data_IF_088358116278
#
_entry.id   IF_088358116278
#
_cell.length_a   1.000
_cell.length_b   1.000
_cell.length_c   1.000
_cell.angle_alpha   90.00
_cell.angle_beta   90.00
_cell.angle_gamma   90.00
#
_symmetry.space_group_name_H-M   'P 1'
#
loop_
_entity.id
_entity.type
_entity.pdbx_description
1 polymer ?
#
# COMPACT_ATOMS: atom_id res chain seq x y z
N UNK A 1 25.17 -15.43 2.88
CA UNK A 1 24.12 -15.17 2.19
C UNK A 1 23.35 -15.07 3.12
N UNK A 2 22.78 -13.79 3.22
CA UNK A 2 21.59 -13.49 3.94
C UNK A 2 20.27 -14.01 3.73
N UNK A 3 19.61 -15.12 4.55
CA UNK A 3 18.23 -15.86 4.01
C UNK A 3 17.48 -14.41 4.15
N UNK A 4 16.99 -14.27 2.72
CA UNK A 4 16.14 -12.80 3.54
C UNK A 4 14.45 -13.04 3.84
N UNK A 5 14.24 -14.31 3.70
CA UNK A 5 13.21 -15.09 4.65
C UNK A 5 13.28 -15.11 5.88
N UNK A 6 14.32 -15.14 6.79
CA UNK A 6 14.48 -14.82 8.12
C UNK A 6 14.55 -13.67 8.54
N UNK A 7 14.92 -12.50 7.40
CA UNK A 7 14.38 -11.35 8.09
C UNK A 7 13.12 -10.57 7.40
N UNK A 8 11.94 -11.18 7.01
CA UNK A 8 10.67 -11.09 6.79
C UNK A 8 10.23 -10.55 8.28
N UNK A 9 9.84 -9.27 7.92
CA UNK A 9 9.05 -8.38 9.15
C UNK A 9 8.07 -8.04 8.74
N UNK A 10 7.89 -8.21 7.66
CA UNK A 10 6.20 -7.83 6.75
C UNK A 10 4.84 -8.72 7.57
N UNK A 11 5.34 -9.95 8.72
CA UNK A 11 3.79 -10.67 9.20
C UNK A 11 4.61 -10.26 10.63
N UNK A 12 5.74 -9.31 10.98
CA UNK A 12 5.58 -9.18 12.61
C UNK A 12 4.51 -7.63 12.65
N UNK A 13 3.53 -7.89 13.49
CA UNK A 13 2.96 -6.35 13.93
C UNK A 13 3.53 -5.47 14.41
N UNK A 14 3.62 -4.66 14.33
CA UNK A 14 4.18 -2.99 14.73
C UNK A 14 4.55 -2.57 15.82
N UNK A 15 4.21 -3.17 16.87
CA UNK A 15 4.03 -3.20 18.50
C UNK A 15 5.23 -4.76 18.71
N UNK A 16 5.38 -5.63 18.19
CA UNK A 16 6.60 -6.76 17.62
C UNK A 16 7.71 -6.35 17.77
N UNK A 17 7.67 -5.40 17.30
CA UNK A 17 9.48 -4.60 16.13
C UNK A 17 10.48 -4.20 17.31
N UNK A 18 11.02 -4.69 17.50
CA UNK A 18 11.99 -3.98 18.40
C UNK A 18 12.89 -2.66 17.74
N UNK A 19 13.53 -1.96 18.53
CA UNK A 19 13.69 -0.15 18.07
C UNK A 19 14.97 -0.79 16.90
N UNK A 20 16.12 -1.89 16.51
CA UNK A 20 16.81 -1.76 15.99
C UNK A 20 16.39 -2.59 14.31
N UNK A 21 15.04 -3.28 14.59
CA UNK A 21 14.07 -3.51 13.59
C UNK A 21 13.59 -2.52 12.67
N UNK A 22 13.04 -1.51 13.85
CA UNK A 22 12.20 -0.43 12.90
C UNK A 22 13.06 0.88 12.53
N UNK A 23 14.29 0.66 12.88
CA UNK A 23 15.46 1.86 12.25
C UNK A 23 15.17 0.98 10.62
N UNK A 24 15.74 -0.43 10.88
CA UNK A 24 16.10 -1.02 9.54
C UNK A 24 14.95 -0.93 8.13
N UNK A 25 13.89 -1.16 9.35
CA UNK A 25 12.65 -0.49 8.54
C UNK A 25 12.66 0.76 7.88
N UNK A 26 12.74 1.63 8.60
CA UNK A 26 12.57 3.31 7.84
C UNK A 26 13.98 3.36 6.81
N UNK A 27 15.13 2.95 7.39
CA UNK A 27 15.87 3.24 6.02
C UNK A 27 15.55 2.50 5.10
N UNK A 28 15.18 1.43 4.61
CA UNK A 28 14.59 0.71 3.51
C UNK A 28 13.65 1.45 2.83
N UNK A 29 12.39 2.34 3.91
CA UNK A 29 11.30 2.89 3.42
C UNK A 29 12.30 4.22 2.74
N UNK A 30 13.20 4.47 3.19
CA UNK A 30 13.50 6.03 2.60
C UNK A 30 14.28 5.51 0.98
N UNK A 31 14.98 4.61 1.38
CA UNK A 31 15.98 4.59 0.18
C UNK A 31 14.92 3.54 -0.84
N UNK A 32 13.82 2.88 -0.86
CA UNK A 32 13.13 2.85 -1.48
C UNK A 32 12.18 4.39 -2.06
N UNK A 33 11.94 4.98 -1.78
CA UNK A 33 11.09 6.60 -1.40
C UNK A 33 12.27 7.12 -2.70
N UNK A 34 13.37 7.31 -2.32
CA UNK A 34 14.25 8.03 -3.29
C UNK A 34 14.47 7.47 -4.66
N UNK A 35 14.31 6.13 -4.99
CA UNK A 35 13.98 5.04 -5.83
C UNK A 35 13.22 5.38 -6.58
N UNK A 36 11.74 5.47 -6.02
CA UNK A 36 10.68 5.89 -6.44
C UNK A 36 10.78 7.14 -7.06
N UNK A 37 11.41 8.28 -6.43
CA UNK A 37 11.80 9.52 -6.62
C UNK A 37 12.33 9.49 -7.82
N UNK A 38 13.79 8.43 -8.34
CA UNK A 38 14.39 8.67 -9.33
C UNK A 38 14.07 7.98 -10.14
N UNK A 39 13.69 7.12 -10.50
CA UNK A 39 13.07 5.89 -11.54
C UNK A 39 11.67 5.90 -11.84
N UNK A 40 10.75 6.95 -11.03
CA UNK A 40 9.35 7.13 -11.18
C UNK A 40 8.81 5.82 -10.56
N UNK A 41 7.17 5.69 -9.84
CA UNK A 41 6.82 4.66 -9.69
C UNK A 41 6.70 3.21 -10.73
N UNK A 42 6.41 3.78 -11.62
CA UNK A 42 6.09 2.11 -13.31
C UNK A 42 7.46 1.70 -12.74
N UNK A 43 8.81 1.92 -13.04
CA UNK A 43 10.24 1.43 -12.90
C UNK A 43 10.44 0.52 -11.74
N UNK A 44 9.45 0.90 -10.42
CA UNK A 44 9.86 0.16 -9.32
C UNK A 44 8.75 -0.93 -9.22
N UNK A 45 7.93 -1.26 -10.30
CA UNK A 45 6.81 -2.43 -10.80
C UNK A 45 5.64 -1.95 -9.56
N UNK A 46 5.50 -0.27 -8.81
CA UNK A 46 4.34 0.39 -8.54
C UNK A 46 3.44 0.54 -9.38
N UNK A 47 2.31 -0.01 -9.57
CA UNK A 47 1.88 0.20 -10.73
C UNK A 47 0.81 1.48 -10.40
N UNK A 48 1.47 2.63 -11.32
CA UNK A 48 0.72 4.33 -11.38
C UNK A 48 -0.25 4.07 -11.28
N UNK A 49 -0.67 5.28 -10.38
CA UNK A 49 -2.39 5.59 -9.42
C UNK A 49 -2.56 5.82 -11.85
N UNK A 50 -2.70 4.63 -12.01
CA UNK A 50 -3.67 4.95 -13.73
C UNK A 50 -4.62 4.79 -13.75
N UNK A 51 -5.13 5.40 -13.69
CA UNK A 51 -6.65 5.49 -14.54
C UNK A 51 -7.60 4.02 -14.25
N UNK A 52 -8.14 4.12 -13.44
CA UNK A 52 -8.79 2.97 -12.17
C UNK A 52 -9.97 3.46 -11.57
N UNK A 53 -10.89 4.41 -11.59
CA UNK A 53 -12.07 4.81 -11.07
C UNK A 53 -12.10 5.74 -9.65
N UNK A 54 -11.98 6.83 -10.23
CA UNK A 54 -12.52 8.36 -9.49
C UNK A 54 -12.64 8.16 -7.89
N UNK A 55 -11.84 8.67 -7.53
CA UNK A 55 -12.16 9.64 -5.92
C UNK A 55 -12.98 10.54 -6.96
N UNK A 56 -14.67 10.45 -6.69
CA UNK A 56 -15.51 10.80 -7.85
C UNK A 56 -16.78 10.10 -8.51
N UNK A 57 -16.40 9.03 -8.70
CA UNK A 57 -17.48 7.90 -8.64
C UNK A 57 -18.68 7.90 -7.77
N UNK A 58 -19.39 9.40 -7.88
CA UNK A 58 -20.71 9.27 -7.22
C UNK A 58 -21.59 8.13 -7.09
N UNK A 59 -21.17 7.19 -6.17
CA UNK A 59 -22.45 6.24 -6.34
C UNK A 59 -23.61 6.50 -6.26
N UNK A 60 -24.28 6.33 -7.26
CA UNK A 60 -25.80 6.48 -7.51
C UNK A 60 -26.49 6.34 -6.99
N UNK A 61 -26.81 7.00 -5.52
CA UNK A 61 -27.50 6.54 -4.29
C UNK A 61 -29.13 6.68 -5.26
N UNK A 62 -29.54 4.82 -5.55
CA UNK A 62 -31.00 5.21 -5.96
C UNK A 62 -31.61 4.89 -4.73
N UNK A 63 -32.82 5.54 -4.55
CA UNK A 63 -33.20 5.82 -3.45
C UNK A 63 -34.11 4.99 -3.36
N UNK A 64 -33.98 3.80 -2.24
CA UNK A 64 -34.82 2.82 -1.96
C UNK A 64 -36.40 3.02 -1.66
N UNK A 65 -37.05 2.85 -2.56
CA UNK A 65 -38.51 2.93 -2.40
C UNK A 65 -39.66 2.06 -1.74
N UNK A 66 -39.79 2.37 -0.43
CA UNK A 66 -40.66 0.75 0.41
C UNK A 66 -41.98 0.67 -0.08
N UNK A 67 -41.83 -0.13 -0.74
CA UNK A 67 -43.66 -0.52 -2.09
C UNK A 67 -43.55 -1.13 -2.83
N UNK A 68 -42.38 -1.63 -3.40
CA UNK A 68 -42.96 -2.23 -4.66
C UNK A 68 -42.98 -3.95 -3.75
N UNK A 69 -44.43 -4.45 -4.18
CA UNK A 69 -44.73 -5.57 -3.84
C UNK A 69 -44.32 -6.29 -5.08
N UNK A 70 -43.99 -7.66 -5.06
CA UNK A 70 -43.65 -8.87 -5.79
C UNK A 70 -45.26 -8.84 -6.88
#
# INVERSE_FOLDING_TARGET
>A
MDDIHERDLSRKPNHALSDEEKRELSRRFKEFSQMVQARGPKACGLRGAGKGGAVGAKKRIRKWTPGQKA
#
